data_IF_025490210859
#
_entry.id   IF_025490210859
#
_cell.length_a   1.000
_cell.length_b   1.000
_cell.length_c   1.000
_cell.angle_alpha   90.00
_cell.angle_beta   90.00
_cell.angle_gamma   90.00
#
_symmetry.space_group_name_H-M   'P 1'
#
loop_
_entity.id
_entity.type
_entity.pdbx_description
1 polymer ?
#
# COMPACT_ATOMS: atom_id res chain seq x y z
N UNK A 1 -1.39 -4.00 -19.05
CA UNK A 1 -2.54 -3.87 -17.82
C UNK A 1 -3.34 -4.91 -18.34
N UNK A 2 -4.17 -5.75 -17.98
CA UNK A 2 -5.40 -6.08 -18.78
C UNK A 2 -6.34 -5.48 -18.89
N UNK A 3 -7.73 -5.14 -19.25
CA UNK A 3 -8.66 -4.67 -18.98
C UNK A 3 -9.00 -4.89 -17.53
N UNK A 4 -9.75 -3.49 -17.01
CA UNK A 4 -9.96 -3.21 -15.75
C UNK A 4 -8.83 -3.65 -14.36
N UNK A 5 -7.62 -3.51 -14.97
CA UNK A 5 -6.41 -4.08 -14.18
C UNK A 5 -5.92 -2.51 -13.21
N UNK A 6 -5.56 -3.01 -12.61
CA UNK A 6 -4.85 -1.94 -11.13
C UNK A 6 -4.00 -1.56 -11.20
N UNK A 7 -3.48 -0.05 -10.79
CA UNK A 7 -2.15 0.06 -10.93
C UNK A 7 -1.99 0.48 -9.00
N UNK A 8 -1.11 -0.03 -8.60
CA UNK A 8 -1.16 0.18 -6.50
C UNK A 8 0.17 0.57 -6.77
N UNK A 9 0.13 2.15 -6.16
CA UNK A 9 1.28 2.81 -6.42
C UNK A 9 1.65 3.53 -4.90
N UNK A 10 3.02 3.40 -4.32
CA UNK A 10 3.24 4.32 -3.27
C UNK A 10 3.49 5.70 -2.82
N UNK A 11 2.38 6.24 -2.27
CA UNK A 11 2.09 7.62 -2.00
C UNK A 11 2.95 8.51 -1.15
N UNK A 12 4.16 7.67 -0.56
CA UNK A 12 5.14 8.31 0.18
C UNK A 12 6.18 8.49 -0.65
N UNK A 13 6.37 7.90 -2.26
CA UNK A 13 7.41 8.51 -3.14
C UNK A 13 7.49 9.59 -3.73
N UNK A 14 8.46 10.32 -3.61
CA UNK A 14 8.33 11.35 -4.07
C UNK A 14 7.83 12.09 -5.50
N UNK A 15 8.28 11.03 -6.13
CA UNK A 15 8.15 10.67 -7.41
C UNK A 15 5.95 10.00 -7.46
N UNK A 16 5.43 10.32 -7.02
CA UNK A 16 4.20 9.81 -6.65
C UNK A 16 3.15 10.08 -8.27
N UNK A 17 3.36 11.88 -8.31
CA UNK A 17 2.83 12.65 -9.13
C UNK A 17 3.47 12.16 -10.42
N UNK A 18 4.46 11.95 -10.88
CA UNK A 18 5.36 11.08 -12.20
C UNK A 18 4.00 10.02 -12.43
N UNK A 19 4.46 8.71 -11.55
CA UNK A 19 4.06 7.72 -11.41
C UNK A 19 2.16 7.57 -11.73
N UNK A 20 1.73 8.29 -10.78
CA UNK A 20 0.03 8.63 -11.27
C UNK A 20 -0.27 8.72 -12.52
N UNK A 21 1.13 10.27 -13.22
CA UNK A 21 0.66 10.69 -14.51
C UNK A 21 0.72 9.25 -15.38
N UNK A 22 2.51 8.75 -15.36
CA UNK A 22 2.28 7.70 -16.31
C UNK A 22 1.21 6.60 -16.08
N UNK A 23 0.57 6.15 -15.04
CA UNK A 23 -0.46 5.36 -14.99
C UNK A 23 -1.54 5.58 -16.10
N UNK A 24 -1.85 7.12 -15.49
CA UNK A 24 -2.76 7.63 -16.67
C UNK A 24 -2.92 7.69 -17.59
N UNK A 25 -1.58 8.07 -18.71
CA UNK A 25 -0.91 8.02 -19.92
C UNK A 25 -1.20 7.14 -20.65
N UNK A 26 -1.20 5.40 -19.61
CA UNK A 26 -1.01 4.30 -19.91
C UNK A 26 -2.28 3.77 -20.18
N UNK A 27 -3.32 4.56 -20.23
CA UNK A 27 -4.75 4.18 -19.81
C UNK A 27 -4.96 3.53 -18.53
N UNK A 28 -4.66 3.49 -17.59
CA UNK A 28 -4.98 2.76 -16.45
C UNK A 28 -6.02 3.72 -15.45
N UNK A 29 -7.13 2.92 -15.61
CA UNK A 29 -8.41 3.50 -15.14
C UNK A 29 -8.99 4.00 -13.13
N UNK A 30 -8.03 2.32 -12.95
CA UNK A 30 -8.23 1.91 -11.57
C UNK A 30 -6.65 2.04 -11.15
N UNK A 31 -6.48 3.37 -10.04
CA UNK A 31 -5.28 3.77 -9.14
C UNK A 31 -5.63 3.62 -7.94
N UNK A 32 -4.62 3.13 -7.23
CA UNK A 32 -4.62 2.99 -6.00
C UNK A 32 -3.02 3.30 -5.21
N UNK A 33 -3.66 3.96 -4.23
CA UNK A 33 -2.20 4.20 -3.43
C UNK A 33 -2.02 3.48 -1.97
N UNK A 34 -1.15 3.11 -1.70
CA UNK A 34 -0.52 2.61 -0.38
C UNK A 34 0.31 3.77 0.25
N UNK A 35 0.64 3.58 1.40
CA UNK A 35 1.69 4.18 2.27
C UNK A 35 1.30 4.58 3.92
N UNK A 36 1.90 5.73 4.27
CA UNK A 36 1.99 6.69 5.51
C UNK A 36 0.60 7.71 5.02
N UNK A 37 0.66 7.97 3.99
CA UNK A 37 0.10 9.69 2.92
C UNK A 37 -1.12 9.32 3.46
N UNK A 38 -1.80 10.44 4.14
CA UNK A 38 -3.16 10.78 4.65
C UNK A 38 -4.15 9.99 3.62
N UNK A 39 -3.65 10.88 2.03
CA UNK A 39 -4.60 10.27 0.63
C UNK A 39 -4.27 8.59 0.21
N UNK A 40 -3.57 8.11 0.96
CA UNK A 40 -3.16 6.72 0.52
C UNK A 40 -4.78 5.61 0.68
N UNK A 41 -4.89 5.12 -0.44
CA UNK A 41 -6.00 3.72 -0.06
C UNK A 41 -5.89 3.03 0.75
N UNK A 42 -4.74 2.33 0.77
CA UNK A 42 -4.62 1.63 1.64
C UNK A 42 -3.22 2.19 2.69
N UNK A 43 -3.39 2.29 3.84
CA UNK A 43 -2.80 3.11 5.14
C UNK A 43 -2.17 2.43 5.87
N UNK A 44 -0.96 3.29 6.00
CA UNK A 44 -0.15 2.30 7.46
C UNK A 44 -0.99 3.88 9.10
N UNK A 45 -1.64 3.55 10.06
CA UNK A 45 -2.07 3.43 11.03
C UNK A 45 -1.06 4.15 11.70
N UNK A 46 -0.60 2.67 12.24
CA UNK A 46 0.46 3.33 13.14
C UNK A 46 1.97 1.60 12.89
N UNK A 47 3.17 2.01 13.10
CA UNK A 47 3.98 1.68 13.29
C UNK A 47 5.14 1.51 14.39
N UNK A 48 5.29 0.56 15.28
CA UNK A 48 5.94 0.32 16.16
C UNK A 48 7.46 -0.83 15.86
N UNK A 49 8.58 -0.14 15.94
CA UNK A 49 9.41 -0.89 15.39
C UNK A 49 10.43 -1.85 16.39
N UNK A 50 10.56 -3.04 16.48
CA UNK A 50 11.40 -3.62 16.83
C UNK A 50 12.71 -4.74 16.43
N UNK A 51 13.89 -5.10 17.31
CA UNK A 51 14.99 -5.57 16.51
C UNK A 51 14.81 -6.34 15.92
N UNK A 52 13.95 -7.49 15.78
CA UNK A 52 13.69 -8.93 14.84
C UNK A 52 11.95 -8.60 14.22
N UNK A 53 11.46 -7.50 14.28
CA UNK A 53 9.84 -7.26 13.89
C UNK A 53 9.23 -5.96 13.57
N UNK A 54 8.33 -5.60 13.71
CA UNK A 54 7.63 -4.84 13.55
C UNK A 54 5.90 -4.91 13.56
N UNK A 55 5.48 -3.97 14.33
CA UNK A 55 3.92 -4.15 14.55
C UNK A 55 3.53 -2.92 14.07
N UNK A 56 2.06 -3.09 13.24
CA UNK A 56 1.55 -2.28 12.32
C UNK A 56 0.23 -2.50 12.80
N UNK A 57 -0.34 -1.42 12.65
CA UNK A 57 -1.87 -0.98 12.45
C UNK A 57 -2.03 -0.71 11.26
N UNK A 58 -2.81 -1.08 10.15
CA UNK A 58 -3.55 -0.38 8.70
C UNK A 58 -4.49 -0.24 8.50
N UNK A 59 -5.11 0.39 7.81
CA UNK A 59 -6.68 0.39 7.13
C UNK A 59 -6.47 -0.10 5.68
N UNK A 60 -7.08 -1.15 5.62
CA UNK A 60 -7.00 -2.06 4.33
C UNK A 60 -8.74 -2.54 4.28
N UNK A 61 -8.84 -2.00 2.74
CA UNK A 61 -10.61 -2.22 2.24
C UNK A 61 -11.90 -1.57 3.15
N UNK A 62 -11.37 -0.64 3.98
CA UNK A 62 -12.04 0.22 5.52
C UNK A 62 -11.97 -0.15 6.23
N UNK A 63 -11.40 -1.71 6.76
CA UNK A 63 -11.38 -2.05 7.91
C UNK A 63 -9.89 -1.43 8.39
N UNK A 64 -9.60 -1.42 9.92
CA UNK A 64 -8.45 -1.54 10.31
C UNK A 64 -7.74 -2.91 11.38
N UNK A 65 -6.38 -3.15 10.43
CA UNK A 65 -5.92 -4.41 10.74
C UNK A 65 -5.03 -4.39 11.95
N UNK A 66 -4.40 -5.00 12.78
CA UNK A 66 -3.06 -4.69 13.50
C UNK A 66 -2.45 -6.05 12.90
N UNK A 67 -1.31 -6.01 13.27
CA UNK A 67 -0.74 -7.23 12.27
C UNK A 67 0.52 -7.19 12.62
N UNK A 68 1.55 -8.54 12.96
CA UNK A 68 3.13 -8.74 13.30
C UNK A 68 3.56 -8.62 11.89
N UNK A 69 4.42 -8.07 11.61
CA UNK A 69 5.58 -8.27 10.59
C UNK A 69 6.95 -8.82 11.02
N UNK A 70 7.07 -9.78 10.50
CA UNK A 70 8.56 -11.15 11.20
C UNK A 70 9.61 -10.26 10.45
N UNK A 71 9.85 -9.31 10.27
CA UNK A 71 10.99 -8.50 9.55
C UNK A 71 10.81 -6.97 10.21
N UNK A 72 12.00 -6.65 10.63
CA UNK A 72 12.38 -5.07 11.17
C UNK A 72 12.46 -4.14 9.94
N UNK A 73 12.07 -3.19 10.22
CA UNK A 73 12.28 -1.82 9.72
C UNK A 73 10.93 -1.17 8.37
N UNK A 74 10.83 -0.15 8.15
CA UNK A 74 9.74 0.60 7.63
C UNK A 74 9.63 0.41 5.93
N UNK A 75 10.76 -0.22 5.20
CA UNK A 75 10.45 -0.64 3.71
C UNK A 75 9.93 -2.24 3.93
N UNK A 76 9.97 -2.88 4.87
CA UNK A 76 9.45 -3.71 5.18
C UNK A 76 8.03 -3.76 5.30
N UNK A 77 7.45 -2.69 6.20
CA UNK A 77 6.20 -2.55 6.43
C UNK A 77 5.58 -1.84 5.44
N UNK A 78 6.63 -1.22 4.46
CA UNK A 78 5.89 -0.66 3.05
C UNK A 78 5.40 -1.44 1.92
N UNK A 79 6.36 -2.78 1.79
CA UNK A 79 6.06 -3.80 1.01
C UNK A 79 4.67 -4.68 1.61
N UNK A 80 4.69 -5.09 2.91
CA UNK A 80 3.70 -5.93 3.09
C UNK A 80 2.30 -5.18 2.99
N UNK A 81 1.81 -3.53 3.23
CA UNK A 81 0.97 -2.64 3.02
C UNK A 81 1.03 -3.20 1.32
N UNK A 82 1.61 -3.25 0.06
CA UNK A 82 1.34 -2.91 -1.22
C UNK A 82 1.10 -4.82 -1.20
N UNK A 83 1.27 -5.59 -0.57
CA UNK A 83 1.12 -6.90 -0.66
C UNK A 83 -0.93 -6.90 -0.31
N UNK A 84 -0.74 -6.44 0.67
CA UNK A 84 -1.97 -6.58 1.28
C UNK A 84 -3.14 -5.65 0.59
N UNK A 85 -2.30 -4.65 -0.08
CA UNK A 85 -3.07 -3.49 -1.10
C UNK A 85 -3.83 -4.72 -2.27
N UNK A 86 -2.29 -4.96 -2.88
CA UNK A 86 -3.01 -5.81 -4.11
C UNK A 86 -3.66 -7.33 -3.82
N UNK A 87 -3.43 -7.87 -2.38
CA UNK A 87 -4.18 -9.04 -2.25
C UNK A 87 -5.72 -8.15 -2.08
N UNK A 88 -6.33 -7.43 -1.21
CA UNK A 88 -7.51 -6.80 -1.37
C UNK A 88 -8.26 -6.57 -2.70
N UNK A 89 -7.21 -6.21 -3.95
CA UNK A 89 -8.19 -5.98 -4.85
C UNK A 89 -8.39 -6.98 -5.90
N UNK A 90 -7.42 -8.07 -5.73
CA UNK A 90 -7.80 -8.92 -6.42
C UNK A 90 -9.27 -10.07 -5.58
N UNK A 91 -9.77 -9.55 -4.69
CA UNK A 91 -10.24 -10.28 -3.37
C UNK A 91 -10.46 -11.51 -2.34
N UNK A 92 -8.67 -11.47 -1.98
CA UNK A 92 -8.32 -12.31 -1.10
C UNK A 92 -8.96 -12.01 0.42
N UNK A 93 -9.00 -12.55 0.95
CA UNK A 93 -9.62 -12.22 2.68
C UNK A 93 -8.08 -12.28 3.09
#
# INVERSE_FOLDING_TARGET
LEPDGAALLNRDDPRWKLLDKMARAAGVEHIYGFGENARATFKLLKCALHADHSVIAAKIGGQEITARVGAPGRHMVQNVLAVLGAAHLVGAD
#
